data_IF_451599208921
#
_entry.id   IF_451599208921
#
_cell.length_a   1.000
_cell.length_b   1.000
_cell.length_c   1.000
_cell.angle_alpha   90.00
_cell.angle_beta   90.00
_cell.angle_gamma   90.00
#
_symmetry.space_group_name_H-M   'P 1'
#
loop_
_entity.id
_entity.type
_entity.pdbx_description
1 polymer ?
#
# COMPACT_ATOMS: atom_id res chain seq x y z
N UNK A 1 -13.43 8.89 -16.73
CA UNK A 1 -12.40 9.38 -17.11
C UNK A 1 -12.21 9.40 -18.48
N UNK A 2 -11.99 10.49 -19.38
CA UNK A 2 -12.02 10.83 -21.16
C UNK A 2 -10.94 10.36 -21.61
N UNK A 3 -11.65 8.84 -22.08
CA UNK A 3 -10.95 7.46 -23.15
C UNK A 3 -10.05 8.53 -24.38
N UNK A 4 -10.05 9.47 -24.35
CA UNK A 4 -9.78 10.20 -25.76
C UNK A 4 -8.55 11.01 -25.37
N UNK A 5 -8.09 11.58 -24.14
CA UNK A 5 -6.91 12.16 -23.45
C UNK A 5 -5.77 11.51 -23.73
N UNK A 6 -4.41 11.94 -24.75
CA UNK A 6 -3.53 11.04 -23.94
C UNK A 6 -2.47 11.29 -22.96
N UNK A 7 -1.96 9.78 -22.27
CA UNK A 7 -1.71 10.05 -21.01
C UNK A 7 -0.21 10.11 -21.12
N UNK A 8 0.45 11.68 -21.11
CA UNK A 8 1.62 12.29 -22.17
C UNK A 8 1.59 13.08 -20.08
N UNK A 9 2.97 13.53 -20.43
CA UNK A 9 3.79 15.23 -19.56
C UNK A 9 4.40 15.71 -20.80
N UNK A 10 3.91 17.20 -20.87
CA UNK A 10 4.83 17.83 -22.13
C UNK A 10 5.79 18.89 -21.40
N UNK A 11 7.00 18.90 -21.48
CA UNK A 11 7.69 19.88 -20.60
C UNK A 11 9.06 20.47 -21.84
N UNK A 12 9.59 21.47 -21.82
CA UNK A 12 10.15 22.09 -22.39
C UNK A 12 12.07 21.92 -21.30
N UNK A 13 13.07 22.34 -22.37
CA UNK A 13 14.19 22.44 -21.80
C UNK A 13 14.35 24.57 -22.52
N UNK A 14 15.38 25.09 -22.45
CA UNK A 14 15.96 26.09 -23.04
C UNK A 14 15.45 26.43 -24.49
N UNK A 15 16.28 25.21 -25.01
CA UNK A 15 16.10 25.07 -26.57
C UNK A 15 15.12 23.98 -27.34
N UNK A 16 14.54 23.10 -26.70
CA UNK A 16 13.80 22.12 -26.86
C UNK A 16 12.64 21.72 -26.36
N UNK A 17 11.42 21.23 -27.31
CA UNK A 17 10.49 20.69 -26.46
C UNK A 17 10.35 18.81 -26.82
N UNK A 18 9.89 17.94 -25.32
CA UNK A 18 9.27 17.18 -25.29
C UNK A 18 8.33 16.43 -24.66
N UNK A 19 7.49 15.44 -25.27
CA UNK A 19 6.75 14.94 -24.49
C UNK A 19 7.73 13.49 -23.37
N UNK A 20 6.88 13.75 -22.11
CA UNK A 20 7.21 12.49 -21.97
C UNK A 20 5.67 11.07 -21.64
N UNK A 21 5.77 10.13 -22.72
CA UNK A 21 4.85 9.35 -22.93
C UNK A 21 4.76 8.21 -22.02
N UNK A 22 3.93 8.27 -20.83
CA UNK A 22 3.64 7.40 -19.66
C UNK A 22 3.66 5.84 -20.36
N UNK A 23 2.68 5.66 -21.25
CA UNK A 23 2.46 3.72 -21.57
C UNK A 23 3.95 3.30 -22.08
N UNK A 24 4.70 3.84 -23.10
CA UNK A 24 5.69 3.41 -23.70
C UNK A 24 7.22 3.81 -22.39
N UNK A 25 6.54 4.80 -21.69
CA UNK A 25 7.89 5.05 -20.42
C UNK A 25 9.12 5.97 -21.38
N UNK A 26 9.03 6.88 -22.63
CA UNK A 26 9.77 7.46 -23.15
C UNK A 26 9.61 8.29 -23.30
N UNK A 27 10.92 9.36 -23.63
CA UNK A 27 10.73 10.97 -23.96
C UNK A 27 10.99 10.78 -25.41
N UNK A 28 10.06 11.64 -26.04
CA UNK A 28 9.90 12.24 -27.21
C UNK A 28 10.62 13.34 -27.51
N UNK A 29 11.70 13.84 -28.39
CA UNK A 29 11.74 15.50 -28.80
C UNK A 29 10.81 15.29 -29.48
N UNK A 30 10.23 16.92 -29.69
CA UNK A 30 9.57 17.00 -30.52
C UNK A 30 9.62 18.68 -31.08
N UNK A 31 9.36 19.34 -32.13
CA UNK A 31 9.14 20.59 -32.59
C UNK A 31 8.00 21.61 -31.42
N UNK A 32 8.90 22.90 -31.57
CA UNK A 32 7.35 23.95 -31.17
C UNK A 32 6.13 23.58 -31.25
N UNK A 33 5.75 23.65 -33.01
CA UNK A 33 4.39 23.43 -33.63
C UNK A 33 3.58 22.31 -33.34
N UNK A 34 4.29 20.99 -33.04
CA UNK A 34 3.48 19.44 -32.51
C UNK A 34 3.71 19.88 -30.86
N UNK A 35 4.37 20.61 -30.21
CA UNK A 35 4.19 20.62 -28.88
C UNK A 35 2.63 21.65 -28.53
N UNK A 36 2.41 22.28 -29.67
CA UNK A 36 0.89 23.40 -29.25
C UNK A 36 -0.21 22.17 -30.10
N UNK A 37 -0.17 21.72 -30.99
CA UNK A 37 -0.97 21.05 -31.53
C UNK A 37 -1.18 19.26 -29.79
N UNK A 38 -0.58 19.44 -29.50
CA UNK A 38 -0.31 18.19 -28.73
C UNK A 38 -0.72 18.57 -27.29
N UNK A 39 -0.70 20.19 -26.80
CA UNK A 39 -1.32 21.11 -25.89
C UNK A 39 -3.01 20.93 -26.25
N UNK A 40 -3.64 20.98 -27.31
CA UNK A 40 -4.65 21.61 -27.90
C UNK A 40 -5.26 20.07 -27.99
N UNK A 41 -4.81 19.23 -28.02
CA UNK A 41 -5.34 17.62 -28.38
C UNK A 41 -6.03 17.13 -26.71
N UNK A 42 -4.61 17.88 -25.51
CA UNK A 42 -5.16 17.24 -24.93
C UNK A 42 -6.47 18.45 -24.16
N UNK A 43 -6.23 19.44 -24.76
CA UNK A 43 -7.60 20.06 -24.06
C UNK A 43 -8.64 20.09 -25.19
N UNK A 44 -8.86 18.76 -25.53
CA UNK A 44 -10.09 18.26 -26.14
C UNK A 44 -10.39 18.19 -27.54
N UNK A 45 -9.50 19.21 -28.27
CA UNK A 45 -9.76 19.88 -29.76
C UNK A 45 -9.60 18.35 -30.54
N UNK A 46 -10.34 17.26 -30.99
CA UNK A 46 -11.11 16.30 -31.36
C UNK A 46 -10.45 16.65 -33.12
N UNK A 47 -10.32 17.47 -33.52
CA UNK A 47 -9.95 17.85 -35.13
C UNK A 47 -8.57 17.26 -35.33
N UNK A 48 -7.70 17.52 -34.33
CA UNK A 48 -6.22 17.42 -34.51
C UNK A 48 -5.88 15.83 -34.34
N UNK A 49 -7.11 15.13 -34.52
CA UNK A 49 -6.37 13.67 -34.73
C UNK A 49 -6.86 13.23 -36.20
N UNK A 50 -7.01 14.20 -36.98
CA UNK A 50 -6.55 14.04 -38.41
C UNK A 50 -5.55 14.70 -38.83
N UNK A 51 -4.38 15.12 -37.84
CA UNK A 51 -3.42 16.03 -37.90
C UNK A 51 -2.56 15.04 -38.50
N UNK A 52 -1.50 15.39 -39.52
CA UNK A 52 -0.19 14.32 -39.85
C UNK A 52 0.87 13.85 -38.78
N UNK A 53 1.39 14.91 -38.14
CA UNK A 53 2.27 14.94 -37.25
C UNK A 53 1.73 14.22 -36.03
N UNK A 54 0.50 14.64 -35.84
CA UNK A 54 -0.42 13.38 -34.26
C UNK A 54 -0.57 12.32 -34.78
N UNK A 55 -0.99 11.93 -36.26
CA UNK A 55 -1.01 10.36 -36.83
C UNK A 55 0.23 9.77 -36.99
N UNK A 56 1.39 10.56 -37.05
CA UNK A 56 2.88 9.27 -36.78
C UNK A 56 3.20 9.08 -35.70
N UNK A 57 2.84 10.60 -34.69
CA UNK A 57 2.95 9.76 -33.47
C UNK A 57 2.16 8.35 -32.97
N UNK A 58 0.78 8.73 -33.08
CA UNK A 58 0.46 7.77 -32.91
C UNK A 58 0.48 6.35 -34.03
N UNK A 59 1.15 6.30 -34.78
CA UNK A 59 1.16 5.23 -35.70
C UNK A 59 2.50 4.60 -35.19
N UNK A 60 3.54 5.52 -34.14
CA UNK A 60 4.65 4.93 -33.18
C UNK A 60 4.22 4.76 -32.18
N UNK A 61 3.22 3.94 -31.83
CA UNK A 61 2.50 4.11 -30.43
C UNK A 61 2.59 4.64 -29.32
N UNK A 62 2.87 6.28 -29.48
CA UNK A 62 2.93 7.07 -28.78
C UNK A 62 1.49 7.94 -28.84
N UNK A 63 1.21 8.70 -28.21
CA UNK A 63 -0.18 9.80 -27.64
C UNK A 63 -1.50 8.68 -27.54
N UNK A 64 -1.40 7.46 -26.38
CA UNK A 64 -2.30 6.68 -26.29
C UNK A 64 -3.27 7.38 -24.66
N UNK A 65 -4.23 7.22 -24.26
CA UNK A 65 -4.88 7.36 -23.48
C UNK A 65 -4.45 5.97 -22.09
N UNK A 66 -4.91 7.17 -20.67
CA UNK A 66 -4.82 5.60 -19.95
C UNK A 66 -5.88 4.71 -19.85
N UNK A 67 -6.07 4.20 -20.67
CA UNK A 67 -7.40 3.01 -20.82
C UNK A 67 -6.91 1.62 -20.08
N UNK A 68 -5.88 1.22 -19.57
CA UNK A 68 -5.39 -0.20 -18.95
C UNK A 68 -5.89 0.05 -17.36
N UNK A 69 -6.41 -0.57 -17.11
CA UNK A 69 -6.83 -0.67 -15.75
C UNK A 69 -5.86 -1.89 -15.37
N UNK A 70 -5.12 -1.32 -15.20
CA UNK A 70 -3.90 -2.06 -14.38
C UNK A 70 -3.90 -2.73 -13.17
N UNK A 71 -4.72 -4.15 -13.50
CA UNK A 71 -4.75 -4.77 -12.00
C UNK A 71 -3.66 -5.20 -11.70
N UNK A 72 -3.19 -4.84 -10.57
CA UNK A 72 -1.80 -5.21 -9.67
C UNK A 72 -2.83 -6.64 -8.84
N UNK A 73 -2.56 -7.82 -9.16
CA UNK A 73 -2.15 -8.71 -8.49
C UNK A 73 -1.41 -9.38 -7.88
N UNK A 74 -1.10 -9.36 -6.63
CA UNK A 74 0.04 -10.56 -6.00
C UNK A 74 -0.38 -11.54 -6.82
N UNK A 75 0.71 -12.13 -6.88
CA UNK A 75 0.57 -13.59 -6.81
C UNK A 75 0.82 -14.54 -6.27
N UNK A 76 0.55 -14.39 -4.68
CA UNK A 76 -0.10 -15.18 -3.89
C UNK A 76 -1.29 -14.80 -3.15
N UNK A 77 -2.19 -14.20 -4.18
CA UNK A 77 -3.78 -13.81 -3.86
C UNK A 77 -4.45 -15.11 -3.82
N UNK A 78 -4.13 -16.45 -4.82
CA UNK A 78 -4.71 -17.44 -4.87
C UNK A 78 -4.67 -18.52 -3.49
N UNK A 79 -3.65 -17.86 -2.82
CA UNK A 79 -3.19 -19.00 -1.53
C UNK A 79 -3.35 -18.03 -0.45
N UNK A 80 -4.07 -17.00 -0.55
CA UNK A 80 -4.35 -16.07 0.90
C UNK A 80 -5.25 -16.93 1.69
N UNK A 81 -6.39 -17.89 1.08
CA UNK A 81 -6.76 -18.50 1.62
C UNK A 81 -6.66 -19.41 2.60
N UNK A 82 -5.76 -20.24 2.09
CA UNK A 82 -4.39 -21.45 2.84
C UNK A 82 -4.03 -20.77 4.07
N UNK A 83 -3.06 -19.82 3.67
CA UNK A 83 -2.34 -18.82 4.62
C UNK A 83 -3.31 -18.49 6.09
N UNK A 84 -4.33 -18.03 5.84
CA UNK A 84 -5.34 -17.76 6.87
C UNK A 84 -5.92 -18.67 7.11
N UNK A 85 -6.45 -19.55 6.82
CA UNK A 85 -7.26 -21.08 7.28
C UNK A 85 -6.18 -21.96 7.95
N UNK A 86 -5.26 -22.04 8.39
CA UNK A 86 -4.34 -23.27 8.32
C UNK A 86 -2.80 -23.12 8.86
N UNK A 87 -1.66 -21.51 8.16
CA UNK A 87 -0.93 -21.27 8.59
C UNK A 87 -0.72 -20.06 9.29
N UNK A 88 -1.17 -19.50 10.12
CA UNK A 88 -0.93 -18.44 10.92
C UNK A 88 0.45 -19.13 12.09
N UNK A 89 1.15 -18.12 11.66
CA UNK A 89 2.98 -18.47 12.13
C UNK A 89 2.94 -17.93 13.74
N UNK A 90 2.46 -16.51 13.56
CA UNK A 90 2.71 -15.27 14.68
C UNK A 90 1.19 -14.94 14.76
N UNK A 91 1.24 -14.84 16.19
CA UNK A 91 -0.06 -14.09 16.95
C UNK A 91 0.79 -12.45 17.79
N UNK A 92 0.27 -11.27 17.18
CA UNK A 92 1.05 -10.36 17.57
C UNK A 92 -0.33 -9.38 18.66
N UNK A 93 0.36 -9.62 20.29
CA UNK A 93 -1.07 -9.31 20.93
C UNK A 93 -0.97 -7.52 21.36
N UNK A 94 -1.62 -6.65 20.96
CA UNK A 94 -1.27 -5.25 21.58
C UNK A 94 -2.07 -5.32 22.90
N UNK A 95 -0.84 -5.45 23.92
CA UNK A 95 -1.69 -5.28 25.61
C UNK A 95 -2.05 -4.39 26.10
N UNK A 96 -1.27 -3.45 25.65
CA UNK A 96 -1.15 -1.94 25.80
C UNK A 96 -1.23 -0.56 25.15
N UNK A 97 -1.98 0.22 25.06
CA UNK A 97 -1.44 1.22 24.66
C UNK A 97 -0.50 2.48 25.48
N UNK A 98 -0.41 1.81 27.03
CA UNK A 98 0.43 2.62 27.60
C UNK A 98 1.73 2.58 27.69
N UNK A 99 2.48 3.98 28.01
CA UNK A 99 4.02 3.50 28.05
C UNK A 99 4.26 4.41 29.18
N UNK A 100 5.47 4.40 29.96
CA UNK A 100 6.19 4.62 30.90
C UNK A 100 7.41 5.46 30.05
N UNK A 101 7.65 5.04 29.32
CA UNK A 101 8.93 5.75 27.92
C UNK A 101 8.55 6.87 26.91
N UNK A 102 9.36 7.57 26.41
CA UNK A 102 9.11 8.76 25.61
C UNK A 102 10.04 8.96 24.73
N UNK A 103 10.26 7.76 23.70
CA UNK A 103 11.55 7.34 22.54
C UNK A 103 11.34 8.52 21.90
N UNK A 104 12.64 8.76 21.91
CA UNK A 104 12.52 9.95 20.53
C UNK A 104 11.79 9.36 19.10
N UNK A 105 12.25 8.42 18.93
CA UNK A 105 11.87 7.85 17.41
C UNK A 105 10.29 6.82 17.28
N UNK A 106 9.96 6.84 18.50
CA UNK A 106 8.48 6.43 18.95
C UNK A 106 7.40 7.17 18.27
N UNK A 107 6.42 6.35 17.38
CA UNK A 107 5.59 6.50 16.41
C UNK A 107 4.27 7.52 17.43
N UNK A 108 4.41 6.96 18.80
CA UNK A 108 2.96 7.59 19.71
C UNK A 108 4.00 8.92 20.66
N UNK A 109 4.97 8.42 20.47
CA UNK A 109 5.76 9.86 21.57
C UNK A 109 6.15 11.25 20.31
N UNK A 110 5.86 11.43 18.61
CA UNK A 110 6.47 12.01 18.18
C UNK A 110 5.16 12.86 17.99
N UNK A 111 5.53 14.13 16.22
CA UNK A 111 4.54 15.21 16.25
C UNK A 111 3.05 14.11 15.70
N UNK A 112 2.87 12.78 15.54
CA UNK A 112 1.48 12.48 15.03
C UNK A 112 -0.01 12.67 15.55
N UNK A 113 -0.34 13.59 15.51
CA UNK A 113 -1.75 14.26 15.65
C UNK A 113 -2.51 12.82 16.17
N UNK A 114 -2.71 11.56 15.09
CA UNK A 114 -3.34 10.33 15.30
C UNK A 114 -3.10 9.63 16.02
N UNK A 115 -1.39 9.34 16.95
CA UNK A 115 -1.19 8.89 17.51
C UNK A 115 -0.44 9.01 18.64
N UNK A 116 -0.93 8.70 19.71
CA UNK A 116 -0.83 9.06 21.26
C UNK A 116 -0.70 7.74 21.98
N UNK A 117 -0.18 8.22 23.16
CA UNK A 117 -0.25 7.31 24.02
C UNK A 117 -1.40 7.13 24.64
N UNK A 118 -2.19 6.05 25.17
CA UNK A 118 -3.66 5.96 25.52
C UNK A 118 -3.21 4.85 26.81
N UNK A 119 -4.33 5.13 27.99
CA UNK A 119 -4.27 4.30 28.82
C UNK A 119 -5.00 3.12 29.02
N UNK A 120 -5.56 2.55 27.75
CA UNK A 120 -5.82 1.31 26.83
C UNK A 120 -5.66 0.54 27.10
N UNK A 121 -6.04 -1.07 27.83
CA UNK A 121 -5.63 -2.04 28.09
C UNK A 121 -6.36 -2.61 27.11
N UNK A 122 -5.81 -4.37 27.20
CA UNK A 122 -6.22 -5.49 26.00
C UNK A 122 -7.13 -6.14 27.83
N UNK A 123 -8.83 -6.68 27.44
CA UNK A 123 -9.00 -7.09 29.04
C UNK A 123 -8.51 -8.90 28.25
N UNK A 124 -8.39 -9.79 28.91
CA UNK A 124 -7.99 -11.48 29.30
C UNK A 124 -9.00 -11.85 28.01
N UNK A 125 -10.44 -11.41 28.43
CA UNK A 125 -11.30 -12.04 27.23
C UNK A 125 -11.06 -11.93 25.88
N UNK A 126 -10.50 -10.85 25.61
CA UNK A 126 -10.20 -10.13 24.06
C UNK A 126 -8.59 -11.16 23.90
N UNK A 127 -8.04 -11.19 24.61
CA UNK A 127 -6.70 -11.71 24.42
C UNK A 127 -6.41 -13.63 24.36
N UNK A 128 -8.12 -14.10 25.12
CA UNK A 128 -8.35 -15.60 24.47
C UNK A 128 -8.91 -15.21 23.88
N UNK A 129 -9.93 -14.55 23.09
CA UNK A 129 -10.58 -15.04 22.01
C UNK A 129 -9.39 -14.86 20.87
N UNK A 130 -8.49 -13.86 20.26
CA UNK A 130 -7.51 -14.05 19.76
C UNK A 130 -6.69 -15.27 19.76
N UNK A 131 -5.98 -15.92 21.21
CA UNK A 131 -6.06 -17.02 21.21
C UNK A 131 -6.18 -18.20 20.56
N UNK A 132 -7.50 -18.25 21.09
CA UNK A 132 -8.76 -19.49 20.80
C UNK A 132 -8.41 -19.31 18.71
N UNK A 133 -7.91 -18.42 18.36
CA UNK A 133 -8.55 -18.10 16.77
C UNK A 133 -7.57 -18.55 16.11
N UNK A 134 -6.17 -17.86 16.84
CA UNK A 134 -4.84 -18.55 16.38
C UNK A 134 -4.79 -19.56 16.28
N UNK A 135 -5.10 -20.55 17.66
CA UNK A 135 -5.04 -22.04 16.93
C UNK A 135 -5.81 -22.58 16.25
N UNK A 136 -6.95 -22.25 16.32
CA UNK A 136 -7.47 -22.84 14.94
C UNK A 136 -7.20 -22.59 13.56
N UNK A 137 -6.54 -21.49 13.05
CA UNK A 137 -5.84 -21.39 12.01
C UNK A 137 -4.28 -21.22 11.97
N UNK A 138 -3.59 -22.47 12.87
CA UNK A 138 -2.50 -22.71 13.05
C UNK A 138 -2.52 -24.07 13.25
N UNK A 139 -2.32 -24.92 12.52
CA UNK A 139 -2.13 -26.37 12.13
C UNK A 139 -0.85 -26.93 12.10
N UNK A 140 0.22 -25.98 12.59
CA UNK A 140 1.47 -26.58 13.03
C UNK A 140 1.66 -25.27 14.43
N UNK A 141 1.05 -26.49 15.44
CA UNK A 141 1.41 -26.06 16.83
C UNK A 141 2.83 -25.92 17.11
N UNK A 142 3.74 -26.63 16.89
CA UNK A 142 5.26 -26.79 17.15
C UNK A 142 5.95 -25.09 16.68
N UNK A 143 5.40 -24.68 15.65
CA UNK A 143 6.05 -23.86 15.29
C UNK A 143 5.54 -22.49 15.24
N UNK A 144 4.51 -22.24 16.33
CA UNK A 144 3.35 -20.99 16.75
C UNK A 144 4.46 -19.93 17.79
N UNK A 145 3.94 -19.08 17.60
CA UNK A 145 4.66 -18.05 17.86
C UNK A 145 3.93 -17.07 18.61
N UNK A 146 3.56 -16.63 19.82
CA UNK A 146 2.49 -15.61 20.21
C UNK A 146 3.86 -14.25 20.89
N UNK A 147 3.61 -13.27 20.32
CA UNK A 147 4.20 -12.00 20.54
C UNK A 147 3.35 -10.73 21.44
N UNK A 148 3.86 -10.54 21.97
CA UNK A 148 3.53 -9.02 23.24
C UNK A 148 4.31 -7.85 22.47
N UNK A 149 2.75 -7.12 22.32
CA UNK A 149 3.28 -5.21 21.63
C UNK A 149 2.71 -4.40 22.76
N UNK A 150 2.71 -3.11 22.11
CA UNK A 150 2.70 -1.90 22.69
C UNK A 150 2.73 -0.42 22.89
N UNK A 151 2.68 -0.04 23.87
CA UNK A 151 3.20 1.30 24.59
C UNK A 151 4.69 0.75 25.31
N UNK A 152 4.63 0.34 26.51
CA UNK A 152 5.35 -0.75 27.06
C UNK A 152 4.96 -1.92 27.54
N UNK A 153 4.97 -3.44 26.81
CA UNK A 153 4.07 -4.47 27.00
C UNK A 153 4.11 -4.74 28.05
N UNK A 154 5.38 -4.67 29.02
CA UNK A 154 5.34 -5.17 30.64
C UNK A 154 5.09 -4.34 31.90
N UNK A 155 4.23 -3.53 31.64
CA UNK A 155 3.55 -2.90 32.19
C UNK A 155 1.81 -3.47 32.38
N UNK A 156 1.85 -4.73 31.47
CA UNK A 156 0.87 -5.59 31.37
C UNK A 156 0.86 -7.14 31.69
N UNK A 157 2.32 -7.17 33.02
CA UNK A 157 3.06 -8.42 33.23
C UNK A 157 1.97 -9.62 33.69
N UNK A 158 0.51 -9.27 34.10
CA UNK A 158 -0.06 -9.98 34.71
C UNK A 158 -1.24 -10.51 33.69
N UNK A 159 -1.64 -9.48 32.95
CA UNK A 159 -1.66 -10.30 31.37
C UNK A 159 -1.17 -11.30 30.75
N UNK A 160 -0.47 -10.75 30.33
CA UNK A 160 0.83 -11.56 29.89
C UNK A 160 1.25 -13.04 30.03
N UNK A 161 1.24 -12.98 31.81
CA UNK A 161 1.25 -14.55 32.18
C UNK A 161 -0.11 -15.63 32.35
N UNK A 162 -0.77 -14.36 32.44
CA UNK A 162 -2.74 -15.28 32.01
C UNK A 162 -2.55 -15.84 30.68
N UNK A 163 -2.38 -14.71 29.63
CA UNK A 163 -2.62 -15.57 28.53
C UNK A 163 -1.21 -17.20 27.46
N UNK A 164 0.10 -16.48 28.47
CA UNK A 164 0.90 -17.48 28.53
C UNK A 164 0.08 -18.71 29.16
N UNK A 165 -0.23 -19.09 30.68
CA UNK A 165 -0.84 -19.76 31.09
C UNK A 165 -2.27 -20.66 30.45
N UNK A 166 -2.76 -19.75 29.63
CA UNK A 166 -3.85 -19.95 28.80
C UNK A 166 -3.19 -21.31 27.53
N UNK A 167 -2.45 -20.55 26.87
CA UNK A 167 -1.89 -21.23 25.49
C UNK A 167 -1.26 -22.03 25.90
N UNK A 168 -0.14 -22.36 27.04
CA UNK A 168 0.15 -23.50 26.98
C UNK A 168 -0.94 -24.88 27.65
N UNK A 169 -1.88 -24.79 27.63
CA UNK A 169 -3.37 -25.46 27.96
C UNK A 169 -3.56 -25.80 26.45
N UNK A 170 -3.54 -25.26 25.31
CA UNK A 170 -3.91 -25.58 24.08
C UNK A 170 -3.08 -26.40 22.82
N UNK A 171 -1.51 -26.00 23.42
CA UNK A 171 -0.18 -27.01 23.19
C UNK A 171 -0.62 -28.32 23.33
#
# INVERSE_FOLDING_TARGET
>A
MNDKIPFIKLFRTLDNFYFFDVNSNSIVRINEAVSHKIEDLIAGNDILNQDMDIARLKKRGYLKANNENIIVEHSALNTVGEYMNGNLRQLILQVTQNCNLRCKYCVYSGSYVNRTHTKKRMSFEIAKQAVDFYFAHNTNKDAGVISFYGGEPLLEMELIKKIVVYSEKLI
#
